data_IF_417636911568
#
_entry.id   IF_417636911568
#
_cell.length_a   1.000
_cell.length_b   1.000
_cell.length_c   1.000
_cell.angle_alpha   90.00
_cell.angle_beta   90.00
_cell.angle_gamma   90.00
#
_symmetry.space_group_name_H-M   'P 1'
#
loop_
_entity.id
_entity.type
_entity.pdbx_description
1 polymer ?
#
# COMPACT_ATOMS: atom_id res chain seq x y z
N UNK A 1 32.86 -40.82 -44.11
CA UNK A 1 31.92 -41.14 -43.63
C UNK A 1 31.70 -40.39 -42.07
N UNK A 2 31.71 -39.38 -42.05
CA UNK A 2 31.44 -38.56 -40.76
C UNK A 2 30.20 -38.73 -40.65
N UNK A 3 29.62 -39.00 -39.76
CA UNK A 3 28.30 -39.03 -39.37
C UNK A 3 28.50 -37.54 -37.71
N UNK A 4 27.24 -36.88 -38.54
CA UNK A 4 27.05 -35.51 -37.54
C UNK A 4 26.16 -35.88 -36.70
N UNK A 5 26.34 -35.91 -35.36
CA UNK A 5 25.42 -36.48 -34.46
C UNK A 5 24.69 -35.08 -34.08
N UNK A 6 23.29 -35.24 -34.18
CA UNK A 6 22.24 -33.88 -33.84
C UNK A 6 22.24 -33.91 -31.92
N UNK A 7 22.97 -32.97 -32.05
CA UNK A 7 22.32 -32.80 -30.31
C UNK A 7 21.12 -32.10 -30.52
N UNK A 8 20.28 -32.40 -29.93
CA UNK A 8 18.78 -31.42 -29.94
C UNK A 8 18.75 -31.34 -28.67
N UNK A 9 19.13 -29.54 -28.41
CA UNK A 9 18.69 -29.07 -27.15
C UNK A 9 17.35 -29.46 -27.41
N UNK A 10 17.02 -30.32 -25.84
CA UNK A 10 16.05 -30.36 -25.05
C UNK A 10 15.76 -28.72 -24.53
N UNK A 11 15.15 -27.74 -24.84
CA UNK A 11 14.69 -26.95 -24.44
C UNK A 11 13.42 -27.68 -23.64
N UNK A 12 13.86 -27.21 -22.13
CA UNK A 12 12.81 -27.31 -20.88
C UNK A 12 11.93 -26.36 -20.84
N UNK A 13 10.58 -26.99 -20.47
CA UNK A 13 9.68 -25.85 -20.57
C UNK A 13 10.07 -24.69 -19.75
N UNK A 14 9.48 -23.51 -20.18
CA UNK A 14 9.39 -22.65 -19.06
C UNK A 14 8.25 -23.08 -17.88
N UNK A 15 8.85 -23.07 -16.68
CA UNK A 15 7.87 -23.31 -15.79
C UNK A 15 7.52 -21.95 -15.02
N UNK A 16 6.44 -21.74 -15.25
CA UNK A 16 5.39 -20.20 -14.90
C UNK A 16 5.50 -19.54 -14.23
N UNK A 17 6.26 -18.71 -15.40
CA UNK A 17 6.28 -16.97 -14.73
C UNK A 17 5.00 -16.60 -14.73
N UNK A 18 4.80 -16.41 -13.47
CA UNK A 18 3.26 -15.40 -13.32
C UNK A 18 2.29 -16.52 -13.36
N UNK A 19 1.68 -17.22 -12.18
CA UNK A 19 0.85 -17.45 -11.31
C UNK A 19 0.08 -16.00 -10.82
N UNK A 20 -0.01 -15.11 -11.65
CA UNK A 20 -0.96 -13.95 -11.23
C UNK A 20 -1.99 -14.55 -10.08
N UNK A 21 -1.80 -14.60 -8.83
CA UNK A 21 -2.75 -15.22 -7.83
C UNK A 21 -3.93 -14.25 -8.55
N UNK A 22 -4.72 -14.81 -8.69
CA UNK A 22 -5.96 -14.38 -8.84
C UNK A 22 -6.73 -13.36 -7.43
N UNK A 23 -6.94 -11.97 -7.82
CA UNK A 23 -7.54 -10.98 -6.47
C UNK A 23 -8.74 -11.87 -6.81
N UNK A 24 -9.10 -12.12 -5.59
CA UNK A 24 -10.27 -13.16 -5.07
C UNK A 24 -11.53 -11.58 -5.30
N UNK A 25 -12.59 -12.13 -6.53
CA UNK A 25 -13.78 -11.30 -6.47
C UNK A 25 -13.83 -10.49 -4.96
N UNK A 26 -14.41 -9.37 -5.69
CA UNK A 26 -15.09 -8.40 -4.82
C UNK A 26 -16.11 -9.22 -4.08
N UNK A 27 -16.63 -9.57 -3.31
CA UNK A 27 -18.13 -10.57 -2.82
C UNK A 27 -19.16 -9.27 -2.89
N UNK A 28 -20.08 -9.16 -4.06
CA UNK A 28 -20.99 -8.23 -4.12
C UNK A 28 -21.67 -8.54 -2.81
N UNK A 29 -22.16 -6.49 -2.60
CA UNK A 29 -22.82 -6.74 -1.41
C UNK A 29 -24.07 -6.97 -1.86
N UNK A 30 -24.37 -7.71 -0.98
CA UNK A 30 -25.55 -8.18 -0.70
C UNK A 30 -26.48 -7.02 -0.29
N UNK A 31 -28.04 -7.29 -0.78
CA UNK A 31 -28.86 -6.42 0.04
C UNK A 31 -28.72 -5.86 1.58
N UNK A 32 -28.71 -6.93 2.81
CA UNK A 32 -28.37 -6.57 3.81
C UNK A 32 -27.13 -5.54 3.90
N UNK A 33 -25.84 -5.86 3.24
CA UNK A 33 -24.67 -5.46 3.58
C UNK A 33 -25.48 -3.84 3.04
N UNK A 34 -26.04 -3.31 2.14
CA UNK A 34 -26.74 -1.93 1.38
C UNK A 34 -27.18 -1.18 2.66
N UNK A 35 -27.64 -2.31 2.92
CA UNK A 35 -28.68 -1.52 4.55
C UNK A 35 -27.91 -0.98 5.56
N UNK A 36 -27.11 -1.88 5.58
CA UNK A 36 -25.44 -1.39 6.41
C UNK A 36 -24.71 -0.59 6.03
N UNK A 37 -24.61 -0.46 5.12
CA UNK A 37 -24.22 1.13 4.48
C UNK A 37 -24.63 2.06 4.89
N UNK A 38 -26.11 2.26 4.97
CA UNK A 38 -27.36 3.64 5.44
C UNK A 38 -27.34 3.52 6.75
N UNK A 39 -27.20 2.71 7.40
CA UNK A 39 -27.29 2.79 9.25
C UNK A 39 -26.19 3.44 9.61
N UNK A 40 -26.70 4.78 10.43
CA UNK A 40 -26.14 5.11 11.57
C UNK A 40 -25.04 4.68 12.35
N UNK A 41 -23.61 4.89 12.56
CA UNK A 41 -23.50 4.50 13.05
C UNK A 41 -24.26 4.50 14.49
N UNK A 42 -23.99 3.48 14.68
CA UNK A 42 -24.84 3.16 16.28
C UNK A 42 -23.67 4.54 17.33
N UNK A 43 -24.11 5.43 17.71
CA UNK A 43 -23.76 6.49 19.10
C UNK A 43 -23.02 5.55 19.86
N UNK A 44 -22.17 4.65 19.89
CA UNK A 44 -21.71 3.42 20.31
C UNK A 44 -20.49 3.98 20.81
N UNK A 45 -20.06 3.34 22.38
CA UNK A 45 -18.80 3.46 23.20
C UNK A 45 -17.55 4.11 22.00
N UNK A 46 -16.57 5.08 22.64
CA UNK A 46 -15.84 5.83 22.32
C UNK A 46 -14.63 5.02 21.56
N UNK A 47 -14.55 5.29 20.26
CA UNK A 47 -13.29 4.86 19.47
C UNK A 47 -11.84 4.84 20.40
N UNK A 48 -11.35 3.87 20.90
CA UNK A 48 -10.45 3.86 21.67
C UNK A 48 -9.32 3.73 20.10
N UNK A 49 -8.07 4.83 19.91
CA UNK A 49 -7.05 4.92 19.19
C UNK A 49 -6.05 4.00 19.55
N UNK A 50 -5.64 3.52 18.79
CA UNK A 50 -4.05 2.66 18.97
C UNK A 50 -2.74 3.41 19.09
N UNK A 51 -2.27 2.79 19.78
CA UNK A 51 -0.77 3.78 19.19
C UNK A 51 0.03 2.80 18.47
N UNK A 52 0.72 3.60 17.23
CA UNK A 52 1.50 2.74 16.27
C UNK A 52 2.72 2.51 17.21
N UNK A 53 3.14 1.33 17.68
CA UNK A 53 4.32 0.85 17.82
C UNK A 53 6.11 1.39 17.04
N UNK A 54 6.95 1.95 17.95
CA UNK A 54 7.91 2.44 17.10
C UNK A 54 8.84 0.96 17.11
N UNK A 55 8.46 0.03 16.44
CA UNK A 55 8.67 -1.57 15.36
C UNK A 55 10.36 -1.47 15.18
N UNK A 56 10.35 -0.47 13.99
CA UNK A 56 11.13 -0.53 12.92
C UNK A 56 11.92 0.64 12.82
N UNK A 57 12.91 0.64 14.29
CA UNK A 57 13.43 1.59 14.77
C UNK A 57 14.95 2.17 13.67
N UNK A 58 15.19 3.40 13.06
CA UNK A 58 16.46 2.72 12.09
C UNK A 58 16.58 2.58 10.91
N UNK A 59 14.95 1.97 10.39
CA UNK A 59 15.10 1.12 9.37
C UNK A 59 14.66 1.56 8.18
N UNK A 60 14.79 0.90 6.82
CA UNK A 60 14.37 1.43 5.60
C UNK A 60 13.01 0.59 5.28
N UNK A 61 12.00 1.48 5.32
CA UNK A 61 10.54 0.78 5.16
C UNK A 61 10.46 0.93 3.55
N UNK A 62 9.83 -0.46 2.97
CA UNK A 62 9.49 -0.23 1.75
C UNK A 62 7.47 0.01 1.72
N UNK A 63 7.06 0.73 1.12
CA UNK A 63 5.78 1.24 0.77
C UNK A 63 5.03 0.50 -0.34
N UNK A 64 4.13 -0.12 -0.54
CA UNK A 64 4.22 -0.82 -1.84
C UNK A 64 2.09 -0.13 -1.98
N UNK A 65 2.12 0.83 -2.91
CA UNK A 65 0.63 0.94 -3.46
C UNK A 65 0.30 0.29 -4.48
N UNK A 66 -0.38 0.97 -5.46
CA UNK A 66 -1.46 0.32 -6.14
C UNK A 66 -0.86 0.41 -7.60
N UNK A 67 -0.23 1.40 -7.99
CA UNK A 67 0.14 1.73 -9.00
C UNK A 67 1.14 1.13 -10.40
N UNK A 68 0.44 1.37 -11.29
CA UNK A 68 0.59 0.69 -12.99
C UNK A 68 1.90 -0.22 -12.84
N UNK A 69 3.31 0.78 -12.23
CA UNK A 69 4.44 0.67 -12.79
C UNK A 69 4.74 -0.82 -12.08
N UNK A 70 4.31 -1.36 -10.75
CA UNK A 70 4.48 -2.76 -10.23
C UNK A 70 3.55 -4.06 -11.38
N UNK A 71 3.04 -3.86 -12.40
CA UNK A 71 2.09 -5.12 -13.56
C UNK A 71 3.33 -5.80 -13.79
N UNK A 72 4.37 -5.70 -13.43
CA UNK A 72 4.71 -7.35 -13.94
C UNK A 72 6.45 -7.24 -12.67
N UNK A 73 6.31 -6.91 -11.43
CA UNK A 73 6.79 -6.65 -10.42
C UNK A 73 6.79 -7.81 -9.81
N UNK A 74 8.38 -8.43 -9.34
CA UNK A 74 8.54 -9.68 -9.01
C UNK A 74 8.71 -9.11 -7.01
N UNK A 75 7.87 -9.83 -6.60
CA UNK A 75 7.89 -9.39 -5.20
C UNK A 75 8.27 -10.28 -3.97
N UNK A 76 8.78 -11.49 -4.57
CA UNK A 76 10.01 -12.04 -3.94
C UNK A 76 10.81 -11.10 -3.61
N UNK A 77 11.38 -10.03 -4.21
CA UNK A 77 12.74 -9.33 -4.02
C UNK A 77 11.90 -8.58 -2.65
N UNK A 78 11.15 -8.20 -2.36
CA UNK A 78 10.85 -8.05 -0.93
C UNK A 78 11.17 -8.75 -0.14
N UNK A 79 11.09 -10.27 -0.13
CA UNK A 79 11.57 -10.87 1.22
C UNK A 79 12.85 -10.25 2.18
N UNK A 80 12.16 -10.08 2.94
CA UNK A 80 13.54 -9.80 4.16
C UNK A 80 13.58 -8.28 4.36
N UNK A 81 13.28 -7.78 3.99
CA UNK A 81 12.79 -5.94 3.70
C UNK A 81 11.50 -5.91 4.71
N UNK A 82 11.70 -4.46 5.17
CA UNK A 82 10.47 -4.43 6.53
C UNK A 82 9.45 -3.25 5.11
N UNK A 83 8.41 -3.95 4.92
CA UNK A 83 7.29 -3.89 4.10
C UNK A 83 5.90 -3.47 4.49
N UNK A 84 5.38 -1.77 4.21
CA UNK A 84 4.00 -2.14 4.65
C UNK A 84 3.69 -1.97 2.99
N UNK A 85 1.83 -3.08 2.99
CA UNK A 85 1.02 -2.80 1.67
C UNK A 85 -0.04 -2.02 2.00
N UNK A 86 -0.62 -1.57 1.09
CA UNK A 86 -1.78 -0.66 0.76
C UNK A 86 -2.68 -1.28 0.30
N UNK A 87 -4.00 -1.58 1.30
CA UNK A 87 -5.13 -1.92 -0.01
C UNK A 87 -4.70 -3.50 -0.63
N UNK A 88 -5.49 -3.54 -2.05
CA UNK A 88 -4.96 -4.95 -2.74
C UNK A 88 -3.66 -5.26 -2.65
N UNK A 89 -2.93 -4.77 -2.18
CA UNK A 89 -1.23 -5.06 -2.40
C UNK A 89 -0.91 -6.13 -1.48
N UNK A 90 -1.55 -6.37 -0.85
CA UNK A 90 -1.46 -7.38 0.35
C UNK A 90 -1.49 -9.24 -0.51
N UNK A 91 -2.78 -8.82 -1.71
CA UNK A 91 -2.62 -9.95 -2.38
C UNK A 91 -1.22 -10.40 -3.04
N UNK A 92 -0.41 -9.91 -3.54
CA UNK A 92 0.60 -10.15 -3.99
C UNK A 92 1.78 -10.18 -2.96
N UNK A 93 1.63 -9.04 -1.96
CA UNK A 93 2.99 -9.90 -0.97
C UNK A 93 2.77 -9.94 0.69
N UNK A 94 2.15 -11.02 0.52
CA UNK A 94 1.40 -11.73 1.64
C UNK A 94 1.97 -11.19 3.11
N UNK A 95 3.35 -11.59 2.99
CA UNK A 95 4.39 -11.97 4.09
C UNK A 95 4.73 -10.43 4.50
N UNK A 96 4.03 -9.35 3.93
CA UNK A 96 4.46 -7.73 4.36
C UNK A 96 4.56 -7.37 6.25
N UNK A 97 4.78 -6.88 6.33
CA UNK A 97 5.04 -6.34 7.77
C UNK A 97 3.88 -6.27 8.61
N UNK A 98 3.11 -4.86 7.44
CA UNK A 98 2.11 -4.13 7.96
C UNK A 98 1.75 -4.08 6.34
N UNK A 99 0.00 -4.29 6.54
CA UNK A 99 -1.35 -4.38 5.93
C UNK A 99 -1.94 -2.58 6.34
N UNK A 100 -2.19 -1.87 5.84
CA UNK A 100 -2.74 -0.33 6.04
C UNK A 100 -3.72 -0.44 4.93
N UNK A 101 -4.63 0.45 5.29
CA UNK A 101 -6.26 0.78 4.21
C UNK A 101 -6.86 2.19 5.11
N UNK A 102 -7.47 2.36 4.42
CA UNK A 102 -8.16 3.74 4.47
C UNK A 102 -9.55 3.69 4.96
N UNK A 103 -10.38 2.79 3.73
CA UNK A 103 -12.06 3.04 3.23
C UNK A 103 -12.13 1.56 4.12
N UNK A 104 -13.28 1.23 5.24
CA UNK A 104 -13.64 0.36 6.05
C UNK A 104 -13.91 -0.72 5.11
N UNK A 105 -14.80 -0.13 3.74
CA UNK A 105 -15.24 -1.06 3.09
C UNK A 105 -14.19 -2.03 2.26
N UNK A 106 -12.73 -1.42 2.49
CA UNK A 106 -11.93 -2.46 2.16
C UNK A 106 -11.61 -4.14 3.00
N UNK A 107 -11.98 -3.53 4.34
CA UNK A 107 -12.18 -5.21 5.24
C UNK A 107 -13.52 -5.89 5.26
N UNK A 108 -14.91 -5.36 5.00
CA UNK A 108 -16.03 -5.92 4.24
C UNK A 108 -15.75 -6.61 3.14
N UNK A 109 -14.85 -6.51 2.45
CA UNK A 109 -15.02 -6.80 1.03
C UNK A 109 -14.00 -8.66 1.08
N UNK A 110 -12.79 -8.27 1.77
CA UNK A 110 -11.84 -8.80 2.51
C UNK A 110 -11.87 -9.52 3.21
N UNK A 111 -12.63 -9.71 4.31
CA UNK A 111 -12.56 -9.88 5.47
C UNK A 111 -11.61 -11.20 5.58
N UNK A 112 -12.06 -12.27 5.39
CA UNK A 112 -11.01 -13.54 5.75
C UNK A 112 -10.01 -13.08 5.52
N UNK A 113 -9.66 -12.87 4.20
CA UNK A 113 -8.05 -12.46 3.65
C UNK A 113 -7.16 -11.47 4.89
N UNK A 114 -7.97 -10.62 5.06
CA UNK A 114 -7.20 -9.45 6.34
C UNK A 114 -7.16 -9.83 7.96
N UNK A 115 -8.24 -11.03 8.04
CA UNK A 115 -8.01 -11.83 9.29
C UNK A 115 -6.89 -12.40 9.25
N UNK A 116 -7.01 -13.45 8.40
CA UNK A 116 -5.71 -14.34 7.98
C UNK A 116 -4.28 -13.35 7.77
N UNK A 117 -4.25 -12.37 7.78
CA UNK A 117 -3.10 -11.59 7.25
C UNK A 117 -2.23 -11.50 9.01
N UNK A 118 -1.13 -12.36 8.85
CA UNK A 118 -0.17 -11.82 10.49
C UNK A 118 0.11 -10.62 10.93
N UNK A 119 0.76 -9.82 10.09
CA UNK A 119 1.43 -9.09 9.88
C UNK A 119 0.54 -7.98 10.88
N UNK A 120 1.33 -6.39 11.26
CA UNK A 120 0.31 -5.53 11.84
C UNK A 120 -0.92 -5.28 10.71
N UNK A 121 -2.08 -4.91 11.26
CA UNK A 121 -2.94 -4.24 10.99
C UNK A 121 -3.27 -2.76 11.24
N UNK A 122 -3.65 -1.88 10.00
CA UNK A 122 -3.49 -0.64 10.87
C UNK A 122 -5.13 -0.29 10.02
N UNK A 123 -5.82 0.85 10.01
CA UNK A 123 -7.07 1.10 9.44
C UNK A 123 -6.98 2.69 10.32
N UNK A 124 -7.43 4.39 9.09
CA UNK A 124 -7.71 5.18 9.55
C UNK A 124 -9.32 5.54 9.64
N UNK A 125 -9.93 4.57 9.76
CA UNK A 125 -11.47 4.64 9.97
C UNK A 125 -11.71 3.06 11.08
N UNK A 126 -12.71 3.90 12.04
CA UNK A 126 -13.47 2.31 12.41
C UNK A 126 -14.40 1.67 11.97
N UNK A 127 -14.49 0.45 11.69
CA UNK A 127 -15.03 -0.66 11.17
C UNK A 127 -15.77 -1.39 11.98
N UNK A 128 -17.65 -1.89 11.96
CA UNK A 128 -18.30 -2.54 13.09
C UNK A 128 -17.66 -3.85 13.52
N UNK A 129 -17.38 -4.25 12.13
CA UNK A 129 -16.97 -5.66 12.60
C UNK A 129 -15.17 -6.31 12.27
N UNK A 130 -14.56 -5.11 13.00
CA UNK A 130 -13.29 -5.06 12.75
C UNK A 130 -12.54 -6.00 14.26
N UNK A 131 -12.15 -7.25 13.82
CA UNK A 131 -11.45 -7.51 15.22
C UNK A 131 -10.20 -6.71 16.10
N UNK A 132 -9.72 -7.76 17.34
CA UNK A 132 -9.34 -6.56 18.01
C UNK A 132 -8.00 -6.53 17.84
N UNK A 133 -7.36 -7.56 16.95
CA UNK A 133 -5.97 -7.01 16.13
C UNK A 133 -5.69 -5.77 15.35
N UNK A 134 -6.97 -5.42 14.62
CA UNK A 134 -6.86 -4.51 14.00
C UNK A 134 -6.91 -3.25 14.51
N UNK A 135 -5.72 -2.26 14.54
CA UNK A 135 -5.50 -1.02 15.17
C UNK A 135 -6.25 0.19 14.14
N UNK A 136 -7.01 0.85 15.17
CA UNK A 136 -7.42 1.91 14.68
C UNK A 136 -6.92 3.22 14.53
N UNK A 137 -6.59 3.90 14.33
CA UNK A 137 -5.42 5.32 13.77
C UNK A 137 -6.76 6.79 14.15
N UNK A 138 -6.49 7.41 14.62
CA UNK A 138 -7.01 8.67 14.59
C UNK A 138 -6.74 9.34 13.27
N UNK A 139 -8.14 9.85 12.12
CA UNK A 139 -7.31 10.90 11.33
C UNK A 139 -7.25 12.36 11.80
N UNK A 140 -6.07 12.77 11.83
CA UNK A 140 -5.40 13.87 11.75
C UNK A 140 -5.47 15.17 10.72
N UNK A 141 -4.27 15.61 10.62
CA UNK A 141 -4.40 16.93 9.63
C UNK A 141 -4.42 16.54 8.19
N UNK A 142 -4.83 17.12 7.14
CA UNK A 142 -4.84 16.68 5.34
C UNK A 142 -3.10 16.71 5.29
N UNK A 143 -2.59 17.68 5.42
CA UNK A 143 -1.43 18.15 5.10
C UNK A 143 -0.42 18.12 6.18
N UNK A 144 1.05 17.73 5.93
CA UNK A 144 1.92 18.05 6.86
C UNK A 144 2.21 16.69 7.75
N UNK A 145 2.69 16.73 8.46
CA UNK A 145 3.26 15.06 9.49
C UNK A 145 2.82 14.91 11.11
N UNK A 146 1.63 14.07 11.01
CA UNK A 146 1.42 14.07 12.51
C UNK A 146 2.35 13.49 13.47
N UNK A 147 3.03 13.98 14.49
CA UNK A 147 3.66 13.35 15.19
C UNK A 147 2.80 12.60 16.41
N UNK A 148 1.96 12.79 16.89
CA UNK A 148 1.03 11.86 17.72
C UNK A 148 1.02 10.99 17.28
N UNK A 149 1.07 9.45 18.02
CA UNK A 149 1.37 8.01 17.40
C UNK A 149 -0.45 7.33 17.35
N UNK A 150 -1.15 8.51 17.95
CA UNK A 150 -2.86 7.76 17.59
C UNK A 150 -2.96 8.25 16.33
N UNK A 151 -2.41 8.99 15.27
CA UNK A 151 -2.89 9.73 14.69
C UNK A 151 -2.07 9.57 13.41
N UNK A 152 -2.80 9.73 11.99
CA UNK A 152 -2.43 9.75 10.65
C UNK A 152 -2.72 11.10 9.75
N UNK A 153 -1.54 11.90 9.32
CA UNK A 153 -1.90 12.79 8.10
C UNK A 153 -2.10 12.13 7.25
N UNK A 154 -3.57 12.53 6.36
CA UNK A 154 -4.22 11.85 5.45
C UNK A 154 -4.13 12.30 3.92
N UNK A 155 -3.25 13.25 3.56
CA UNK A 155 -3.82 13.92 2.44
C UNK A 155 -4.45 13.23 1.34
N UNK A 156 -5.77 13.04 1.82
CA UNK A 156 -6.80 12.72 1.13
C UNK A 156 -6.52 11.10 0.09
N UNK A 157 -5.18 10.56 0.47
CA UNK A 157 -5.11 9.46 -0.03
C UNK A 157 -4.36 8.18 1.08
N UNK A 158 -4.31 6.27 0.74
CA UNK A 158 -3.57 5.78 1.57
C UNK A 158 -2.18 5.94 1.39
N UNK A 159 -1.64 6.44 0.46
CA UNK A 159 -0.52 6.70 0.37
C UNK A 159 0.62 7.81 1.18
N UNK A 160 0.15 8.43 1.36
CA UNK A 160 0.18 9.85 2.05
C UNK A 160 0.04 9.44 3.73
N UNK A 161 -0.62 8.83 3.91
CA UNK A 161 -0.63 8.37 5.14
C UNK A 161 -0.10 6.91 5.51
N UNK A 162 0.34 6.44 4.91
CA UNK A 162 1.19 5.35 5.10
C UNK A 162 2.49 5.66 5.41
N UNK A 163 2.70 6.72 4.64
CA UNK A 163 4.50 7.41 4.80
C UNK A 163 4.37 7.91 6.32
N UNK A 164 3.04 8.75 6.84
CA UNK A 164 3.19 8.97 8.24
C UNK A 164 3.26 7.84 9.30
N UNK A 165 2.44 6.29 8.57
CA UNK A 165 2.45 5.38 9.95
C UNK A 165 4.17 4.85 9.94
N UNK A 166 4.59 4.70 8.91
CA UNK A 166 6.35 4.61 8.17
C UNK A 166 7.35 5.54 9.33
N UNK A 167 6.60 6.84 9.33
CA UNK A 167 7.52 7.58 10.16
C UNK A 167 6.82 6.73 11.84
N UNK A 168 6.33 6.97 12.26
CA UNK A 168 5.66 6.13 13.76
C UNK A 168 6.07 4.63 13.90
N UNK A 169 6.14 4.17 13.15
CA UNK A 169 6.34 3.02 12.83
C UNK A 169 8.46 2.85 13.13
N UNK A 170 9.10 4.15 13.29
CA UNK A 170 10.07 4.40 13.79
C UNK A 170 11.40 4.46 12.48
N UNK A 171 10.86 4.19 11.08
CA UNK A 171 11.75 4.80 9.97
C UNK A 171 12.69 5.67 9.82
N UNK A 172 13.82 5.59 9.48
CA UNK A 172 14.84 6.52 9.06
C UNK A 172 14.56 7.02 7.45
N UNK A 173 14.50 6.02 6.38
CA UNK A 173 14.07 5.78 5.17
C UNK A 173 12.86 5.46 4.76
N UNK A 174 12.10 5.59 3.70
CA UNK A 174 11.01 5.54 3.06
C UNK A 174 11.32 5.47 1.74
N UNK A 175 11.16 4.19 1.54
CA UNK A 175 10.88 3.65 -0.17
C UNK A 175 9.47 3.33 -0.95
N UNK A 176 9.07 4.27 -1.64
CA UNK A 176 7.86 4.18 -2.17
C UNK A 176 7.86 3.17 -3.67
N UNK A 177 6.77 2.36 -4.05
CA UNK A 177 6.64 1.24 -4.71
C UNK A 177 5.30 1.52 -5.31
N UNK A 178 5.11 1.42 -6.37
CA UNK A 178 3.81 1.89 -7.33
C UNK A 178 2.90 3.36 -6.27
N UNK A 179 3.74 4.61 -6.30
CA UNK A 179 3.43 5.70 -6.48
C UNK A 179 3.28 6.53 -7.32
N UNK A 180 2.73 5.82 -8.61
CA UNK A 180 2.79 6.23 -9.91
C UNK A 180 1.59 7.91 -9.71
N UNK A 181 0.92 8.00 -9.42
CA UNK A 181 0.11 9.48 -8.77
C UNK A 181 -0.62 9.54 -10.46
N UNK A 182 -1.06 8.82 -11.47
CA UNK A 182 -2.13 8.98 -12.48
C UNK A 182 -2.34 7.65 -13.13
N UNK A 183 -2.72 8.03 -14.01
CA UNK A 183 -3.65 6.84 -14.51
C UNK A 183 -3.08 6.91 -15.83
N UNK A 184 -2.54 5.19 -16.39
CA UNK A 184 -1.84 4.67 -17.84
C UNK A 184 -2.56 4.18 -18.47
N UNK A 185 -3.06 4.99 -19.99
CA UNK A 185 -4.10 4.03 -20.95
C UNK A 185 -4.91 3.24 -20.38
N UNK A 186 -5.78 3.55 -19.60
CA UNK A 186 -7.12 3.14 -18.92
C UNK A 186 -6.90 2.29 -17.57
N UNK A 187 -5.24 2.11 -17.06
CA UNK A 187 -4.96 1.24 -16.12
C UNK A 187 -4.70 2.58 -14.60
N UNK A 188 -5.33 2.15 -13.72
CA UNK A 188 -5.25 3.09 -12.75
C UNK A 188 -4.28 2.33 -11.26
N UNK A 189 -4.34 1.00 -11.99
CA UNK A 189 -3.40 0.07 -10.97
C UNK A 189 -2.73 -1.27 -11.55
N UNK A 190 -2.20 -1.52 -10.80
CA UNK A 190 -1.61 -2.62 -11.42
C UNK A 190 -2.02 -4.56 -11.73
N UNK A 191 -3.47 -4.20 -10.55
CA UNK A 191 -4.72 -5.13 -10.60
C UNK A 191 -5.96 -4.65 -10.86
N UNK A 192 -6.40 -5.54 -11.54
CA UNK A 192 -7.89 -5.75 -11.78
C UNK A 192 -8.87 -5.96 -10.31
N UNK A 193 -10.07 -5.03 -10.39
CA UNK A 193 -11.10 -5.60 -9.34
C UNK A 193 -11.51 -4.83 -7.94
N UNK A 194 -11.17 -2.91 -8.34
CA UNK A 194 -12.06 -2.32 -7.56
C UNK A 194 -13.11 -2.17 -7.90
N UNK A 195 -14.29 -2.57 -7.24
CA UNK A 195 -16.13 -2.55 -7.34
C UNK A 195 -16.45 -0.65 -8.03
N UNK A 196 -15.56 -0.03 -7.90
CA UNK A 196 -15.83 1.75 -7.79
C UNK A 196 -14.98 2.57 -8.98
N UNK A 197 -15.34 2.77 -9.41
CA UNK A 197 -14.64 4.18 -10.62
C UNK A 197 -13.39 4.65 -10.21
N UNK A 198 -12.85 4.73 -10.97
CA UNK A 198 -10.91 5.07 -10.23
C UNK A 198 -10.53 6.42 -10.24
N UNK A 199 -10.72 6.95 -9.33
CA UNK A 199 -10.25 8.43 -9.68
C UNK A 199 -9.58 8.64 -11.09
N UNK A 200 -10.27 10.23 -11.28
CA UNK A 200 -9.41 10.89 -12.67
C UNK A 200 -8.01 11.39 -12.23
N UNK A 201 -7.36 11.45 -13.39
CA UNK A 201 -5.77 12.22 -13.24
C UNK A 201 -6.32 13.73 -12.45
N UNK A 202 -7.44 14.62 -12.80
CA UNK A 202 -7.43 15.96 -11.91
C UNK A 202 -7.82 15.69 -10.57
N UNK A 203 -8.13 14.37 -9.90
CA UNK A 203 -7.78 14.04 -8.62
C UNK A 203 -6.44 14.08 -8.19
N UNK A 204 -5.71 13.29 -9.13
CA UNK A 204 -4.11 13.39 -8.62
C UNK A 204 -3.63 14.56 -8.62
N UNK A 205 -3.34 14.92 -9.50
CA UNK A 205 -2.91 16.74 -9.38
C UNK A 205 -3.07 17.51 -8.59
N UNK A 206 -5.10 17.69 -8.08
CA UNK A 206 -5.59 18.95 -7.44
C UNK A 206 -5.29 19.13 -6.29
N UNK A 207 -5.64 17.42 -5.78
CA UNK A 207 -6.24 16.64 -4.37
C UNK A 207 -5.27 15.92 -4.06
N UNK A 208 -4.32 15.36 -4.41
CA UNK A 208 -3.46 14.42 -3.97
C UNK A 208 -1.85 15.03 -3.88
N UNK A 209 -1.53 15.30 -5.10
CA UNK A 209 -0.19 15.89 -5.21
C UNK A 209 0.51 16.93 -4.24
N UNK A 210 -0.63 17.91 -4.18
CA UNK A 210 -0.28 19.09 -3.66
C UNK A 210 0.44 18.99 -2.26
N UNK A 211 -0.05 18.37 -1.70
CA UNK A 211 0.11 17.90 0.00
C UNK A 211 1.47 17.56 0.21
N UNK A 212 2.18 16.79 -0.71
CA UNK A 212 3.49 16.07 -0.21
C UNK A 212 4.75 16.62 -0.11
N UNK A 213 4.52 18.06 -0.46
CA UNK A 213 5.60 19.17 -0.33
C UNK A 213 5.71 19.53 1.08
N UNK A 214 4.46 19.69 1.93
CA UNK A 214 4.72 19.71 3.26
C UNK A 214 4.92 18.80 4.33
N UNK A 215 4.57 17.51 3.65
CA UNK A 215 4.87 16.24 4.44
C UNK A 215 6.53 15.80 3.91
N UNK A 216 6.94 16.50 2.98
CA UNK A 216 8.52 16.04 2.48
C UNK A 216 9.20 17.10 3.41
N UNK A 217 8.95 18.47 3.33
CA UNK A 217 9.49 19.51 4.37
C UNK A 217 9.44 18.94 5.87
N UNK A 218 8.23 18.39 6.43
CA UNK A 218 8.42 17.85 8.09
C UNK A 218 9.11 16.65 8.02
N UNK A 219 8.75 15.70 7.17
CA UNK A 219 9.62 14.29 7.66
C UNK A 219 11.33 14.89 7.26
N UNK A 220 11.79 15.88 6.44
CA UNK A 220 13.13 16.49 6.57
C UNK A 220 13.30 16.93 8.02
N UNK A 221 12.54 17.77 8.57
CA UNK A 221 13.19 18.18 10.27
C UNK A 221 13.24 17.34 10.77
N UNK A 222 12.48 15.70 10.74
CA UNK A 222 12.77 14.49 12.06
C UNK A 222 13.80 13.64 11.35
N UNK A 223 14.59 14.29 10.10
CA UNK A 223 15.64 12.95 9.61
C UNK A 223 15.29 12.00 9.30
N UNK A 224 13.57 11.70 8.59
CA UNK A 224 13.34 11.18 7.62
C UNK A 224 13.46 11.58 5.88
N UNK A 225 14.78 10.34 5.23
CA UNK A 225 14.75 10.54 3.76
C UNK A 225 13.32 9.78 3.03
N UNK A 226 12.58 10.03 1.76
CA UNK A 226 11.69 9.36 0.86
C UNK A 226 11.95 9.75 -0.15
N UNK A 227 12.39 7.99 -0.83
CA UNK A 227 12.51 7.96 -1.89
C UNK A 227 11.32 7.44 -3.11
N UNK A 228 11.04 7.84 -4.07
CA UNK A 228 10.22 7.11 -4.81
C UNK A 228 10.80 6.55 -6.02
N UNK A 229 10.53 4.48 -6.16
CA UNK A 229 11.20 3.97 -6.86
C UNK A 229 10.24 3.98 -8.22
N UNK A 230 9.06 4.72 -8.23
CA UNK A 230 8.26 4.59 -9.38
C UNK A 230 8.75 5.90 -10.14
N UNK A 231 9.70 5.63 -11.43
CA UNK A 231 10.47 6.73 -12.34
C UNK A 231 9.69 6.97 -12.99
N UNK A 232 8.23 6.75 -13.64
CA UNK A 232 7.35 7.74 -14.64
C UNK A 232 6.41 8.32 -13.70
N UNK A 233 6.90 8.13 -11.98
CA UNK A 233 5.85 8.83 -11.52
C UNK A 233 5.46 10.71 -11.23
N UNK A 234 4.27 11.16 -11.40
CA UNK A 234 3.78 12.51 -11.21
C UNK A 234 4.15 12.95 -10.17
N UNK A 235 4.49 12.26 -8.84
CA UNK A 235 4.44 12.24 -7.80
C UNK A 235 6.51 13.04 -7.90
N UNK A 236 6.94 14.41 -7.70
CA UNK A 236 7.75 14.55 -8.34
C UNK A 236 8.48 15.30 -6.87
N UNK A 237 7.92 15.04 -5.60
CA UNK A 237 8.20 15.77 -4.15
C UNK A 237 9.57 14.44 -3.92
N UNK A 238 9.63 13.80 -4.16
CA UNK A 238 10.97 12.60 -4.08
C UNK A 238 11.41 12.55 -4.81
N UNK A 239 13.05 12.20 -4.08
CA UNK A 239 13.79 11.86 -5.32
C UNK A 239 13.66 10.46 -5.70
N UNK A 240 13.62 10.91 -7.21
CA UNK A 240 13.31 9.33 -7.78
C UNK A 240 14.76 8.61 -8.22
N UNK A 241 14.50 7.24 -7.63
CA UNK A 241 15.38 6.18 -7.66
C UNK A 241 15.18 4.92 -8.75
N UNK A 242 16.28 4.47 -9.27
CA UNK A 242 15.95 3.27 -9.71
C UNK A 242 15.36 2.15 -8.84
N UNK A 243 14.90 1.03 -9.20
CA UNK A 243 14.42 -0.29 -8.68
C UNK A 243 15.64 -0.82 -8.23
N UNK A 244 16.56 -1.10 -8.72
CA UNK A 244 17.87 -1.77 -8.19
C UNK A 244 18.62 -0.46 -7.13
N UNK A 245 18.68 0.70 -7.28
CA UNK A 245 19.16 1.72 -5.82
C UNK A 245 18.35 1.41 -4.53
N UNK A 246 16.91 1.59 -4.92
CA UNK A 246 16.05 0.94 -3.98
C UNK A 246 16.19 -0.13 -3.22
N UNK A 247 16.30 -1.55 -4.09
CA UNK A 247 16.58 -2.94 -3.17
C UNK A 247 17.84 -2.93 -2.61
N UNK A 248 18.80 -1.89 -2.45
CA UNK A 248 20.45 -1.68 -2.58
C UNK A 248 20.36 -1.16 -0.78
N UNK A 249 19.21 -0.72 -0.43
CA UNK A 249 19.34 -0.03 0.94
C UNK A 249 18.98 -1.17 2.18
N UNK A 250 19.39 -2.55 1.75
CA UNK A 250 19.48 -3.34 2.89
C UNK A 250 20.31 -3.45 4.08
#
# INVERSE_FOLDING_TARGET
SVRSSNITRRVLPNRNINKIKSIPPARGLSQRQLEIKNAEVPVGKPVEYSVVPRKFEGETIYIIGGGPSLKNFNFDQLKGLKTIVINKAVFFHQTADVLYWTDSRFYTWYKNDIDNFSGLKFSLKPGSQYTKDIKVLRKGVAHGLEKDPHTLAHGYNSGYAAINLAYHLGANRIVLLGFDMHNTNKDTHFHDGYPTRPAGDHIYRDKFLPGFKELEKDLRTVGVTVFNASTHSQLNTFPKITLAQALSFR
#
